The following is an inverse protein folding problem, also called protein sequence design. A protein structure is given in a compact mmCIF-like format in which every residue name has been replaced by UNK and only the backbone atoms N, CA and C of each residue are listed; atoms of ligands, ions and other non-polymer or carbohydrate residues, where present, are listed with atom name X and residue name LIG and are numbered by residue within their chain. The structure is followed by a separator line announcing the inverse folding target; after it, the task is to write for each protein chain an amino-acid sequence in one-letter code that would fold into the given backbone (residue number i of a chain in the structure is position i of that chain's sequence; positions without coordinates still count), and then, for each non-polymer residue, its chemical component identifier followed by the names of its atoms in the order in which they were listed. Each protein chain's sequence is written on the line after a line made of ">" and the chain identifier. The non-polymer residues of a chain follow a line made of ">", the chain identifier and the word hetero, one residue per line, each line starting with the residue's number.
data_IF_397963020998
#
_entry.id   IF_397963020998
#
_cell.length_a   1.000
_cell.length_b   1.000
_cell.length_c   1.000
_cell.angle_alpha   90.00
_cell.angle_beta   90.00
_cell.angle_gamma   90.00
#
_symmetry.space_group_name_H-M   'P 1'
#
loop_
_entity.id
_entity.type
_entity.pdbx_description
1 polymer ?
#
# COMPACT_ATOMS: atom_id res chain seq x y z
N UNK A 1 13.75 -27.19 0.96
CA UNK A 1 12.31 -26.98 0.55
C UNK A 1 12.30 -25.90 -0.68
N UNK A 2 13.01 -25.31 -0.72
CA UNK A 2 13.30 -24.39 -2.39
C UNK A 2 13.82 -24.72 -3.42
N UNK A 3 14.56 -25.88 -3.00
CA UNK A 3 15.09 -26.77 -4.25
C UNK A 3 13.81 -27.53 -5.46
N UNK A 4 12.57 -27.66 -4.57
CA UNK A 4 12.02 -28.74 -5.68
C UNK A 4 10.60 -27.59 -6.11
N UNK A 5 10.90 -26.58 -5.70
CA UNK A 5 9.87 -25.01 -6.60
C UNK A 5 11.13 -25.34 -7.86
N UNK A 6 12.33 -24.83 -7.79
CA UNK A 6 13.32 -24.73 -8.72
C UNK A 6 13.41 -25.56 -9.68
N UNK A 7 13.29 -27.05 -8.99
CA UNK A 7 13.28 -27.93 -9.89
C UNK A 7 11.84 -28.54 -10.53
N UNK A 8 11.12 -28.27 -9.97
CA UNK A 8 9.50 -28.34 -10.86
C UNK A 8 9.14 -27.37 -11.63
N UNK A 9 9.92 -25.75 -11.52
CA UNK A 9 9.97 -24.98 -12.52
C UNK A 9 11.17 -25.23 -13.84
N UNK A 10 12.49 -26.01 -13.47
CA UNK A 10 13.11 -26.27 -14.57
C UNK A 10 12.61 -27.65 -15.19
N UNK A 11 11.80 -28.56 -14.82
CA UNK A 11 11.36 -29.84 -15.75
C UNK A 11 10.06 -28.91 -16.59
N UNK A 12 9.17 -27.92 -16.01
CA UNK A 12 8.65 -27.33 -16.90
C UNK A 12 9.14 -26.57 -18.46
N UNK A 13 10.39 -26.06 -18.08
CA UNK A 13 10.99 -25.28 -19.12
C UNK A 13 11.67 -26.45 -20.07
N UNK A 14 12.01 -27.39 -19.38
CA UNK A 14 12.57 -28.47 -20.45
C UNK A 14 11.49 -29.46 -21.37
N UNK A 15 10.40 -29.34 -20.67
CA UNK A 15 9.28 -30.35 -21.47
C UNK A 15 8.43 -29.22 -22.90
N UNK A 16 8.53 -28.12 -22.40
CA UNK A 16 7.83 -27.09 -23.15
C UNK A 16 8.36 -26.60 -24.50
N UNK A 17 9.23 -26.99 -25.21
CA UNK A 17 10.26 -26.99 -26.07
C UNK A 17 8.68 -27.12 -27.55
N UNK A 18 7.73 -26.59 -27.12
CA UNK A 18 6.35 -26.46 -28.64
C UNK A 18 6.61 -24.92 -28.66
N UNK A 19 6.85 -24.37 -29.85
CA UNK A 19 6.60 -23.03 -30.91
C UNK A 19 5.35 -22.39 -30.20
N UNK A 20 5.54 -20.89 -29.46
CA UNK A 20 4.38 -20.30 -29.28
C UNK A 20 3.38 -19.87 -31.13
N UNK A 21 2.03 -20.56 -31.54
CA UNK A 21 1.39 -20.48 -32.80
C UNK A 21 0.65 -19.23 -32.15
N UNK A 22 0.81 -18.32 -32.18
CA UNK A 22 -0.46 -17.18 -32.57
C UNK A 22 -1.86 -17.70 -32.55
N UNK A 23 -2.62 -18.04 -32.03
CA UNK A 23 -3.68 -18.11 -32.24
C UNK A 23 -4.20 -17.29 -31.34
N UNK A 24 -5.00 -15.93 -31.78
CA UNK A 24 -6.09 -15.04 -31.05
C UNK A 24 -7.16 -15.94 -31.88
N UNK A 25 -7.92 -16.66 -30.41
CA UNK A 25 -8.87 -17.92 -30.83
C UNK A 25 -8.76 -18.42 -29.31
N UNK A 26 -10.17 -17.59 -28.17
CA UNK A 26 -10.83 -18.21 -27.26
C UNK A 26 -9.27 -18.52 -26.41
N UNK A 27 -9.10 -17.81 -25.08
CA UNK A 27 -8.21 -18.14 -24.31
C UNK A 27 -8.27 -19.05 -23.33
N UNK A 28 -7.78 -19.87 -22.88
CA UNK A 28 -8.20 -21.15 -21.91
C UNK A 28 -9.44 -20.83 -20.96
N UNK A 29 -10.78 -21.34 -20.14
CA UNK A 29 -11.44 -21.26 -20.04
C UNK A 29 -10.42 -21.04 -18.37
N UNK A 30 -11.07 -20.00 -17.99
CA UNK A 30 -10.79 -19.60 -16.62
C UNK A 30 -11.85 -20.22 -15.77
N UNK A 31 -10.82 -21.43 -15.62
CA UNK A 31 -11.47 -22.22 -14.47
C UNK A 31 -10.81 -22.43 -12.55
N UNK A 32 -9.64 -22.23 -13.17
CA UNK A 32 -9.05 -22.12 -11.54
C UNK A 32 -10.15 -21.54 -10.39
N UNK A 33 -10.32 -22.37 -9.33
CA UNK A 33 -10.61 -22.52 -8.24
C UNK A 33 -9.70 -22.97 -6.92
N UNK A 34 -9.51 -21.28 -6.14
CA UNK A 34 -8.73 -21.58 -5.05
C UNK A 34 -9.51 -22.06 -3.74
N UNK A 35 -8.75 -22.68 -2.94
CA UNK A 35 -9.74 -23.22 -2.07
C UNK A 35 -10.14 -22.31 -0.73
N UNK A 36 -10.01 -20.55 -1.17
CA UNK A 36 -10.73 -19.38 -0.29
C UNK A 36 -11.39 -18.70 -1.60
N UNK A 37 -12.73 -18.40 -1.83
CA UNK A 37 -12.45 -17.23 -2.76
C UNK A 37 -13.51 -17.56 -3.63
N UNK A 38 -14.11 -16.49 -4.22
CA UNK A 38 -15.73 -16.46 -5.26
C UNK A 38 -15.17 -15.87 -6.67
N UNK A 39 -15.63 -16.42 -7.84
CA UNK A 39 -15.76 -15.53 -8.93
C UNK A 39 -17.15 -14.59 -8.78
N UNK A 40 -16.60 -13.16 -9.09
CA UNK A 40 -17.30 -12.18 -8.97
C UNK A 40 -17.27 -11.02 -9.97
N UNK A 41 -18.04 -10.56 -10.45
CA UNK A 41 -18.41 -9.52 -11.85
C UNK A 41 -18.62 -8.46 -11.29
N UNK A 42 -18.41 -7.22 -11.73
CA UNK A 42 -18.62 -5.98 -11.73
C UNK A 42 -18.83 -5.50 -13.22
N UNK A 43 -19.32 -4.19 -13.40
CA UNK A 43 -19.80 -3.99 -15.06
C UNK A 43 -18.88 -4.26 -16.36
N UNK A 44 -17.51 -4.57 -15.66
CA UNK A 44 -16.57 -4.76 -17.20
C UNK A 44 -16.41 -6.16 -17.21
N UNK A 45 -15.65 -6.76 -16.03
CA UNK A 45 -15.13 -7.93 -16.23
C UNK A 45 -15.39 -8.96 -14.77
N UNK A 46 -15.05 -10.29 -14.69
CA UNK A 46 -15.28 -11.09 -13.92
C UNK A 46 -13.44 -11.11 -13.17
N UNK A 47 -13.87 -11.16 -12.16
CA UNK A 47 -12.80 -11.47 -11.63
C UNK A 47 -12.59 -12.25 -10.29
N UNK A 48 -11.60 -12.90 -9.41
CA UNK A 48 -11.49 -13.91 -8.76
C UNK A 48 -10.96 -13.04 -7.19
N UNK A 49 -12.15 -13.05 -6.37
CA UNK A 49 -11.76 -12.00 -5.22
C UNK A 49 -11.65 -13.49 -3.57
N UNK A 50 -10.76 -13.33 -2.90
CA UNK A 50 -10.21 -13.89 -1.72
C UNK A 50 -10.60 -12.99 -0.76
N UNK A 51 -11.05 -13.32 0.78
CA UNK A 51 -11.45 -12.94 1.46
C UNK A 51 -10.85 -13.56 2.86
N UNK A 52 -10.06 -12.97 3.67
CA UNK A 52 -9.52 -13.30 5.13
C UNK A 52 -10.11 -12.21 6.19
N UNK A 53 -9.61 -12.70 7.50
CA UNK A 53 -10.24 -11.31 8.57
C UNK A 53 -8.79 -12.26 9.76
N UNK A 54 -7.69 -11.94 9.09
CA UNK A 54 -6.45 -12.45 9.58
C UNK A 54 -5.99 -11.57 11.24
N UNK A 55 -5.45 -12.34 12.30
CA UNK A 55 -5.89 -12.25 13.56
C UNK A 55 -4.52 -10.61 13.79
N UNK A 56 -4.83 -9.63 13.11
CA UNK A 56 -4.26 -8.87 13.49
C UNK A 56 -5.01 -7.56 13.79
N UNK A 57 -4.25 -6.38 14.54
CA UNK A 57 -5.12 -5.25 14.77
C UNK A 57 -4.47 -4.21 14.21
N UNK A 58 -5.48 -2.78 14.06
CA UNK A 58 -4.81 -1.69 14.17
C UNK A 58 -3.74 -1.21 14.59
N UNK A 59 -2.80 -0.58 14.94
CA UNK A 59 -1.90 -0.06 15.76
C UNK A 59 -2.59 0.93 16.27
N UNK A 60 -2.44 1.44 17.93
CA UNK A 60 -2.89 1.82 18.03
C UNK A 60 -1.97 3.53 17.60
N UNK A 61 -2.57 5.06 17.14
CA UNK A 61 -1.35 6.14 16.74
C UNK A 61 -1.61 6.75 17.73
N UNK A 62 0.26 6.68 17.84
CA UNK A 62 0.40 7.23 18.58
C UNK A 62 0.82 8.77 18.69
N UNK A 63 0.87 9.62 19.54
CA UNK A 63 1.05 11.34 19.63
C UNK A 63 -0.19 12.00 19.83
N UNK A 64 -0.52 13.32 20.33
CA UNK A 64 -0.88 13.84 20.95
C UNK A 64 -2.09 14.48 19.46
N UNK A 65 -3.16 14.15 19.53
CA UNK A 65 -4.49 15.00 18.43
C UNK A 65 -3.90 16.52 18.04
N UNK A 66 -3.51 16.94 18.99
CA UNK A 66 -3.39 19.14 18.77
C UNK A 66 -2.01 19.10 18.22
N UNK A 67 -1.06 18.19 17.88
CA UNK A 67 -0.02 18.28 17.60
C UNK A 67 0.26 19.57 16.61
N UNK A 68 -0.84 19.23 15.74
CA UNK A 68 -0.56 19.88 14.38
C UNK A 68 -1.05 21.54 14.75
N UNK A 69 -1.59 21.81 15.87
CA UNK A 69 -2.02 22.85 16.44
C UNK A 69 -1.33 23.35 17.48
N UNK A 70 -0.54 22.95 17.79
CA UNK A 70 0.99 23.34 18.50
C UNK A 70 2.14 23.95 17.89
N UNK A 71 2.36 22.89 16.36
CA UNK A 71 3.49 23.12 15.50
C UNK A 71 3.38 24.52 14.97
N UNK A 72 4.17 25.39 15.48
CA UNK A 72 4.19 26.96 15.25
C UNK A 72 5.09 27.23 13.98
N UNK A 73 5.81 26.17 13.29
CA UNK A 73 6.65 26.06 12.35
C UNK A 73 5.70 25.65 11.45
N UNK A 74 4.97 25.43 11.05
CA UNK A 74 3.42 25.08 9.89
C UNK A 74 2.96 26.31 9.22
N UNK A 75 3.59 27.91 10.39
CA UNK A 75 2.93 29.09 9.57
C UNK A 75 4.36 29.39 8.93
N UNK A 76 4.03 30.10 8.07
CA UNK A 76 4.99 30.17 6.87
C UNK A 76 5.68 31.89 7.71
N UNK A 77 6.77 31.66 7.49
CA UNK A 77 8.04 32.69 8.07
C UNK A 77 7.97 32.56 10.10
N UNK A 78 7.47 31.38 10.48
CA UNK A 78 8.01 30.82 11.55
C UNK A 78 9.25 30.16 11.52
N UNK A 79 10.49 30.05 11.85
CA UNK A 79 11.42 29.15 11.69
C UNK A 79 11.69 28.91 13.30
N UNK A 80 12.94 27.86 13.46
CA UNK A 80 12.85 27.17 15.04
C UNK A 80 12.91 28.36 15.88
N UNK A 81 13.58 29.47 15.79
CA UNK A 81 14.36 30.80 16.41
C UNK A 81 13.22 31.33 16.99
N UNK A 82 12.14 31.95 16.13
CA UNK A 82 10.86 32.84 15.81
C UNK A 82 9.54 31.87 16.61
N UNK A 83 9.98 30.63 16.81
CA UNK A 83 9.01 29.16 17.41
C UNK A 83 9.26 29.68 18.75
N UNK A 84 10.86 29.24 19.20
CA UNK A 84 11.10 29.67 20.88
C UNK A 84 10.46 30.79 21.26
N UNK A 85 10.76 32.21 20.72
CA UNK A 85 10.79 33.38 20.89
C UNK A 85 8.89 33.47 21.34
N UNK A 86 8.43 32.87 20.38
CA UNK A 86 6.83 33.11 20.51
C UNK A 86 6.25 32.43 21.58
N UNK A 87 6.78 31.03 22.11
CA UNK A 87 6.79 30.15 23.05
C UNK A 87 7.14 30.87 24.49
N UNK A 88 8.00 31.34 24.39
CA UNK A 88 8.64 32.46 25.65
C UNK A 88 7.81 33.42 26.02
N UNK A 89 7.00 34.18 25.24
CA UNK A 89 6.26 34.99 24.88
C UNK A 89 4.41 34.36 25.07
N UNK A 90 4.32 33.50 25.45
CA UNK A 90 3.18 32.32 25.94
C UNK A 90 2.44 31.86 25.02
N UNK A 91 3.05 32.09 23.47
CA UNK A 91 2.17 31.45 22.49
C UNK A 91 2.49 30.22 21.78
N UNK A 92 1.99 29.42 22.09
CA UNK A 92 2.48 27.44 22.09
C UNK A 92 1.24 27.21 21.05
N UNK A 93 0.31 27.58 20.55
CA UNK A 93 -0.59 27.18 19.66
C UNK A 93 -0.79 28.08 17.98
N UNK A 94 -0.85 27.45 17.20
CA UNK A 94 -1.11 28.36 16.04
C UNK A 94 -2.06 29.36 16.36
N UNK A 95 -3.59 29.09 16.80
CA UNK A 95 -4.46 29.28 17.58
C UNK A 95 -4.34 31.21 17.56
N UNK A 96 -3.39 31.19 18.66
CA UNK A 96 -2.50 32.00 19.67
C UNK A 96 -1.92 33.45 18.70
N UNK A 97 -1.70 32.77 17.09
CA UNK A 97 -1.03 33.74 16.63
C UNK A 97 -2.07 34.51 15.36
N UNK A 98 -3.19 33.79 15.98
CA UNK A 98 -4.24 35.20 15.34
C UNK A 98 -4.44 36.35 15.64
N UNK A 99 -4.19 36.58 16.81
CA UNK A 99 -3.92 38.23 17.44
C UNK A 99 -2.91 38.77 17.12
N UNK A 100 -1.83 37.52 16.57
CA UNK A 100 -0.40 38.50 15.95
C UNK A 100 -0.52 39.10 14.36
N UNK A 101 -0.58 40.46 14.26
CA UNK A 101 -0.76 41.11 12.58
C UNK A 101 -0.16 40.06 11.81
N UNK A 102 1.38 40.22 11.78
CA UNK A 102 2.20 39.44 10.75
C UNK A 102 2.19 38.16 10.67
N UNK A 103 2.11 37.12 11.68
CA UNK A 103 1.28 35.81 11.23
C UNK A 103 -0.29 35.55 11.07
N UNK A 104 -1.10 36.17 11.48
CA UNK A 104 -2.46 36.44 11.11
C UNK A 104 -2.98 35.20 10.13
N UNK A 105 -2.44 35.80 8.93
CA UNK A 105 -3.12 35.13 8.06
C UNK A 105 -2.61 33.29 7.36
N UNK A 106 -1.53 33.29 7.58
CA UNK A 106 -0.45 32.35 6.91
C UNK A 106 -1.25 31.31 8.78
N UNK A 107 -1.82 31.94 9.94
CA UNK A 107 -2.45 30.81 10.85
C UNK A 107 -3.40 30.45 10.76
N UNK A 108 -4.79 31.39 9.98
CA UNK A 108 -5.45 31.04 9.69
C UNK A 108 -5.22 29.81 8.63
N UNK A 109 -4.71 30.07 7.17
CA UNK A 109 -4.83 28.79 6.41
C UNK A 109 -4.34 27.74 6.99
N UNK A 110 -3.36 27.82 8.44
CA UNK A 110 -2.76 26.57 8.96
C UNK A 110 -3.73 25.40 9.49
N UNK A 111 -5.14 26.71 9.93
CA UNK A 111 -6.06 26.36 10.76
C UNK A 111 -6.61 25.51 10.05
N UNK A 112 -7.25 26.50 8.79
CA UNK A 112 -8.03 25.90 8.08
C UNK A 112 -7.95 24.70 7.11
N UNK A 113 -6.79 23.75 6.77
CA UNK A 113 -5.83 22.80 6.63
C UNK A 113 -6.11 21.71 7.43
N UNK A 114 -5.84 22.30 8.73
CA UNK A 114 -5.78 21.20 9.86
C UNK A 114 -7.27 20.48 10.12
N UNK A 115 -8.34 21.85 9.93
CA UNK A 115 -10.38 21.59 10.00
C UNK A 115 -10.70 20.85 8.41
N UNK A 116 -9.78 21.25 7.21
CA UNK A 116 -10.48 20.73 6.01
C UNK A 116 -9.23 19.37 5.89
N UNK A 117 -8.71 18.94 6.98
CA UNK A 117 -7.90 17.28 6.78
C UNK A 117 -7.11 17.59 5.57
N UNK A 118 -6.64 18.74 5.12
CA UNK A 118 -5.42 18.88 4.17
C UNK A 118 -4.56 18.55 4.54
N UNK A 119 -3.83 17.11 4.13
CA UNK A 119 -2.73 16.93 4.58
C UNK A 119 -1.53 17.16 3.51
N UNK A 120 -2.11 17.04 2.14
CA UNK A 120 -1.23 17.85 1.24
C UNK A 120 -0.30 19.48 1.87
N UNK A 121 -1.64 19.96 1.88
CA UNK A 121 -0.98 21.39 2.28
C UNK A 121 -0.23 21.34 3.93
N UNK A 122 -0.40 20.43 4.95
CA UNK A 122 0.12 20.55 5.94
C UNK A 122 1.37 20.09 5.96
N UNK A 123 1.49 19.02 4.99
CA UNK A 123 2.67 18.19 4.78
C UNK A 123 4.03 19.25 3.98
N UNK A 124 3.52 20.37 3.05
CA UNK A 124 4.39 20.91 2.24
C UNK A 124 5.17 22.09 3.20
N UNK A 125 4.29 22.03 4.20
CA UNK A 125 4.59 23.30 5.28
C UNK A 125 5.31 22.53 6.48
N UNK A 126 5.87 20.94 6.17
CA UNK A 126 6.44 20.02 7.41
C UNK A 126 5.82 19.36 8.09
N UNK A 127 4.32 19.28 8.69
CA UNK A 127 3.63 18.48 9.33
C UNK A 127 4.48 16.89 8.75
N UNK A 128 4.50 15.97 10.35
CA UNK A 128 5.20 14.76 9.47
C UNK A 128 3.93 13.27 8.94
N UNK A 129 4.32 12.30 8.42
CA UNK A 129 3.27 11.64 7.95
C UNK A 129 2.50 11.23 9.45
N UNK A 130 3.25 11.09 10.96
CA UNK A 130 2.16 10.79 11.78
C UNK A 130 1.81 11.81 12.90
N UNK A 131 2.02 12.62 12.27
CA UNK A 131 1.08 13.82 12.83
C UNK A 131 0.10 14.07 12.02
N UNK A 132 -0.04 13.71 10.70
CA UNK A 132 -1.11 13.73 9.62
C UNK A 132 -2.18 12.51 9.60
N UNK A 133 -1.71 11.29 10.07
CA UNK A 133 -2.03 10.02 10.52
C UNK A 133 -3.17 10.39 11.59
N UNK A 134 -2.94 11.57 11.90
CA UNK A 134 -4.16 11.80 13.75
C UNK A 134 -5.28 12.39 13.19
N UNK A 135 -4.87 12.84 11.79
CA UNK A 135 -6.29 13.34 11.10
C UNK A 135 -7.86 12.54 10.87
N UNK A 136 -7.46 11.41 10.88
CA UNK A 136 -7.90 10.35 10.34
C UNK A 136 -8.37 8.93 11.26
N UNK A 137 -9.42 8.30 11.45
CA UNK A 137 -9.67 6.92 12.21
C UNK A 137 -9.18 5.81 11.53
N UNK A 138 -9.08 4.69 12.52
CA UNK A 138 -8.58 3.11 11.81
C UNK A 138 -9.36 3.26 10.29
N UNK A 139 -10.45 3.11 10.69
CA UNK A 139 -11.54 2.76 9.20
C UNK A 139 -11.41 3.34 7.76
N UNK A 140 -10.10 4.71 8.12
CA UNK A 140 -9.78 5.70 7.07
C UNK A 140 -8.79 4.81 6.35
N UNK A 141 -8.21 4.35 6.90
CA UNK A 141 -6.69 3.85 6.48
C UNK A 141 -6.99 2.69 5.48
N UNK A 142 -6.10 2.16 4.53
CA UNK A 142 -6.17 1.08 3.72
C UNK A 142 -4.46 0.27 3.21
N UNK A 143 -4.19 -0.41 3.51
CA UNK A 143 -2.85 -0.89 3.45
C UNK A 143 -2.77 -1.68 1.98
N UNK A 144 -2.26 -1.48 1.22
CA UNK A 144 -2.16 -2.14 -0.46
C UNK A 144 -0.71 -2.37 -0.60
N UNK A 145 -0.70 -3.75 -1.43
CA UNK A 145 0.23 -3.73 -1.86
C UNK A 145 -0.04 -4.92 -2.98
N UNK A 146 0.83 -4.47 -4.49
CA UNK A 146 0.52 -5.18 -6.15
C UNK A 146 1.43 -6.05 -6.22
N UNK A 147 0.93 -7.01 -6.96
CA UNK A 147 1.50 -7.87 -7.54
C UNK A 147 1.72 -7.97 -9.29
N UNK A 148 2.34 -7.78 -10.55
CA UNK A 148 2.55 -7.59 -11.31
C UNK A 148 3.64 -8.23 -12.05
N UNK A 149 2.86 -8.22 -14.21
CA UNK A 149 4.04 -9.18 -14.70
C UNK A 149 5.08 -8.51 -15.08
N UNK A 150 5.40 -7.45 -14.47
CA UNK A 150 7.33 -6.86 -14.41
C UNK A 150 7.23 -5.05 -13.99
N UNK A 151 7.71 -4.39 -14.36
CA UNK A 151 8.31 -2.48 -13.87
C UNK A 151 7.57 -1.53 -14.09
N UNK A 152 6.88 -1.60 -15.65
CA UNK A 152 6.56 -0.76 -16.08
C UNK A 152 4.78 -0.93 -16.28
N UNK A 153 4.04 -0.24 -15.79
CA UNK A 153 2.45 0.05 -15.79
C UNK A 153 2.02 -0.08 -17.40
N UNK A 154 3.02 -0.44 -18.58
CA UNK A 154 2.44 -1.03 -19.66
C UNK A 154 2.19 -2.34 -19.62
N UNK A 155 2.44 -3.44 -18.53
CA UNK A 155 2.48 -4.46 -18.09
C UNK A 155 1.30 -4.92 -17.58
N UNK A 156 0.97 -5.75 -17.56
CA UNK A 156 -0.50 -6.23 -16.44
C UNK A 156 -0.13 -6.29 -15.04
N UNK A 157 -1.40 -5.76 -14.37
CA UNK A 157 -1.44 -6.28 -12.82
C UNK A 157 -2.45 -7.45 -12.87
N UNK A 158 -1.67 -8.34 -12.17
CA UNK A 158 -3.02 -9.31 -12.01
C UNK A 158 -3.36 -9.45 -10.19
N UNK A 159 -2.19 -9.02 -9.07
CA UNK A 159 -3.47 -8.85 -7.87
C UNK A 159 -3.10 -7.71 -7.29
N UNK A 160 -4.53 -7.23 -6.84
CA UNK A 160 -4.64 -5.77 -5.82
C UNK A 160 -4.48 -6.70 -4.28
N UNK A 161 -4.03 -6.22 -3.41
CA UNK A 161 -3.86 -6.59 -1.97
C UNK A 161 -4.41 -5.90 -1.47
N UNK A 162 -5.53 -5.61 -0.51
CA UNK A 162 -6.20 -4.51 0.39
C UNK A 162 -6.19 -5.22 1.77
N UNK A 163 -5.25 -4.22 2.44
CA UNK A 163 -5.93 -4.71 4.05
C UNK A 163 -6.57 -3.36 4.48
N UNK A 164 -7.58 -3.45 5.58
CA UNK A 164 -8.77 -2.38 6.45
C UNK A 164 -9.01 -2.85 7.38
N UNK A 165 -9.60 -1.83 7.87
CA UNK A 165 -10.31 -2.55 9.39
C UNK A 165 -11.56 -1.79 9.10
N UNK A 166 -12.81 -1.98 10.25
CA UNK A 166 -14.22 -1.60 9.92
C UNK A 166 -14.78 -2.58 11.07
N UNK A 167 -15.14 -1.30 12.35
CA UNK A 167 -15.64 -1.55 13.84
C UNK A 167 -14.77 -2.32 14.09
N UNK A 168 -13.44 -2.34 14.22
CA UNK A 168 -11.99 -2.74 14.87
C UNK A 168 -11.27 -4.16 14.29
N UNK A 169 -12.21 -4.43 13.27
CA UNK A 169 -11.71 -6.09 12.43
C UNK A 169 -11.17 -5.61 11.63
N UNK A 170 -9.95 -6.24 11.12
CA UNK A 170 -9.44 -6.92 10.08
C UNK A 170 -10.54 -7.04 9.02
N UNK A 171 -9.87 -7.06 8.00
CA UNK A 171 -10.55 -7.05 6.36
C UNK A 171 -9.43 -7.66 5.15
N UNK A 172 -9.20 -8.36 4.79
CA UNK A 172 -8.03 -8.38 3.95
C UNK A 172 -8.78 -9.42 2.28
N UNK A 173 -8.65 -8.73 1.75
CA UNK A 173 -9.20 -9.25 0.29
C UNK A 173 -7.90 -9.11 -0.90
N UNK A 174 -7.88 -9.59 -1.78
CA UNK A 174 -7.41 -9.79 -2.57
C UNK A 174 -7.92 -10.24 -4.15
N UNK A 175 -7.94 -9.14 -4.71
CA UNK A 175 -8.66 -9.00 -6.05
C UNK A 175 -7.71 -9.31 -7.05
N UNK A 176 -8.05 -10.52 -8.05
CA UNK A 176 -7.29 -11.70 -8.32
C UNK A 176 -7.79 -11.44 -9.58
N UNK A 177 -6.87 -11.58 -10.65
CA UNK A 177 -7.06 -11.81 -12.49
C UNK A 177 -6.90 -13.12 -12.58
N UNK A 178 -7.25 -13.87 -12.97
CA UNK A 178 -6.99 -15.37 -13.20
C UNK A 178 -6.02 -15.84 -14.64
N UNK A 179 -6.86 -14.55 -15.58
CA UNK A 179 -6.18 -14.18 -17.02
C UNK A 179 -6.15 -12.71 -16.94
N UNK A 180 -5.67 -12.12 -18.13
CA UNK A 180 -5.25 -10.84 -18.62
C UNK A 180 -6.97 -10.23 -18.90
N UNK A 181 -7.98 -10.90 -18.76
CA UNK A 181 -8.77 -10.19 -19.76
C UNK A 181 -9.89 -10.20 -18.21
N UNK A 182 -9.31 -10.50 -17.11
CA UNK A 182 -9.92 -9.93 -15.70
C UNK A 182 -8.76 -9.08 -14.97
N UNK A 183 -8.37 -8.48 -15.44
CA UNK A 183 -7.38 -7.39 -14.76
C UNK A 183 -8.72 -5.69 -14.74
N UNK A 184 -9.17 -5.41 -15.62
CA UNK A 184 -10.43 -4.61 -15.60
C UNK A 184 -10.90 -4.71 -14.61
N UNK A 185 -11.43 -6.02 -14.37
CA UNK A 185 -12.52 -6.45 -13.13
C UNK A 185 -11.74 -6.13 -11.63
N UNK A 186 -10.22 -6.98 -11.40
CA UNK A 186 -9.55 -6.84 -10.25
C UNK A 186 -9.57 -5.32 -10.11
N UNK A 187 -8.77 -4.64 -11.12
CA UNK A 187 -8.76 -3.41 -10.46
C UNK A 187 -10.07 -2.53 -10.45
N UNK A 188 -11.10 -2.09 -10.73
CA UNK A 188 -12.08 -1.50 -10.79
C UNK A 188 -12.47 -1.99 -9.27
N UNK A 189 -12.73 -2.98 -8.93
CA UNK A 189 -13.21 -3.55 -7.42
C UNK A 189 -12.42 -3.18 -6.48
N UNK A 190 -10.93 -3.32 -6.60
CA UNK A 190 -10.41 -2.94 -5.75
C UNK A 190 -9.95 -1.16 -5.81
N UNK A 191 -10.22 -0.40 -6.75
CA UNK A 191 -10.42 0.89 -7.06
C UNK A 191 -11.08 1.64 -5.80
N UNK A 192 -12.67 0.98 -6.02
CA UNK A 192 -13.42 1.09 -5.37
C UNK A 192 -13.55 1.35 -3.60
N UNK A 193 -12.77 0.07 -3.23
CA UNK A 193 -12.23 0.23 -2.06
C UNK A 193 -10.78 1.24 -1.81
N UNK A 194 -10.09 1.57 -2.72
CA UNK A 194 -8.76 3.19 -2.18
C UNK A 194 -9.60 3.69 -2.75
N UNK A 195 -10.36 4.10 -3.18
CA UNK A 195 -10.93 5.42 -3.58
C UNK A 195 -11.85 6.11 -2.10
N UNK A 196 -12.75 4.95 -1.47
CA UNK A 196 -13.16 5.51 -0.49
C UNK A 196 -12.07 5.85 0.90
N UNK A 197 -10.96 5.03 0.78
CA UNK A 197 -10.23 5.75 2.19
C UNK A 197 -9.09 6.52 1.90
N UNK A 198 -9.22 7.38 2.36
CA UNK A 198 -8.20 8.51 2.26
C UNK A 198 -6.47 8.53 2.63
N UNK A 199 -6.34 7.54 3.60
CA UNK A 199 -4.93 6.86 3.91
C UNK A 199 -4.59 5.65 3.23
N UNK A 200 -3.50 6.03 2.21
CA UNK A 200 -2.60 4.92 1.88
C UNK A 200 -1.57 4.61 2.62
N UNK A 201 -1.10 3.29 3.20
CA UNK A 201 0.08 2.76 3.58
C UNK A 201 0.52 1.51 2.92
N UNK A 202 1.74 1.71 2.55
CA UNK A 202 2.25 0.84 1.56
C UNK A 202 4.00 0.39 1.60
N UNK A 203 4.42 0.01 1.23
CA UNK A 203 6.09 -0.22 1.26
C UNK A 203 6.86 -0.24 -0.19
N UNK A 204 7.37 1.02 -0.26
CA UNK A 204 7.54 1.85 -1.66
C UNK A 204 6.86 1.83 -2.65
N UNK A 205 5.59 2.10 -2.76
CA UNK A 205 4.55 2.37 -3.16
C UNK A 205 4.41 3.53 -3.42
N UNK A 206 4.78 4.59 -2.93
CA UNK A 206 4.67 5.94 -3.79
C UNK A 206 5.48 6.14 -4.98
N UNK A 207 6.24 5.25 -5.09
CA UNK A 207 7.42 5.02 -6.11
C UNK A 207 7.18 4.16 -6.98
N UNK A 208 6.51 2.84 -7.10
CA UNK A 208 6.07 1.82 -7.41
C UNK A 208 4.33 1.31 -7.54
N UNK A 209 3.97 1.13 -6.45
CA UNK A 209 2.19 0.80 -6.21
C UNK A 209 1.59 1.44 -7.00
N UNK A 210 1.53 3.06 -6.32
CA UNK A 210 0.35 3.82 -6.90
C UNK A 210 0.91 4.49 -8.17
N UNK A 211 2.37 4.84 -8.86
CA UNK A 211 2.32 5.16 -9.99
C UNK A 211 1.66 3.67 -11.08
N UNK A 212 2.36 2.52 -10.89
CA UNK A 212 1.68 1.42 -11.55
C UNK A 212 -0.08 1.23 -11.41
N UNK A 213 -0.71 1.00 -10.50
CA UNK A 213 -2.11 1.31 -10.17
C UNK A 213 -2.44 2.32 -11.30
N UNK A 214 -2.15 3.90 -11.09
CA UNK A 214 -2.53 4.54 -11.68
C UNK A 214 -2.53 4.61 -13.34
N UNK A 215 -1.64 4.28 -13.64
CA UNK A 215 -1.13 3.40 -15.45
C UNK A 215 -2.20 2.88 -15.64
N UNK A 216 -2.82 1.85 -15.19
CA UNK A 216 -3.25 1.14 -15.50
C UNK A 216 -5.13 1.08 -15.23
N UNK A 217 -5.27 2.01 -14.29
CA UNK A 217 -6.64 2.60 -14.42
C UNK A 217 -6.96 3.87 -15.53
N UNK A 218 -5.84 4.46 -15.40
CA UNK A 218 -5.91 5.51 -16.58
C UNK A 218 -6.08 4.80 -18.25
N UNK A 219 -5.22 3.88 -18.03
CA UNK A 219 -5.36 2.71 -19.54
C UNK A 219 -7.17 2.29 -19.72
N UNK A 220 -7.19 1.36 -18.78
CA UNK A 220 -8.60 0.95 -18.46
C UNK A 220 -9.80 1.83 -18.56
N UNK A 221 -9.96 2.77 -17.34
CA UNK A 221 -11.28 3.41 -16.80
C UNK A 221 -10.88 4.84 -17.46
N UNK A 222 -9.39 5.52 -17.39
CA UNK A 222 -9.51 6.90 -17.61
C UNK A 222 -9.17 7.67 -16.82
N UNK A 223 -8.96 7.00 -15.86
CA UNK A 223 -9.29 8.07 -14.08
C UNK A 223 -7.66 7.30 -13.23
N UNK A 224 -7.53 8.53 -12.05
CA UNK A 224 -6.62 8.17 -11.51
C UNK A 224 -7.12 8.07 -9.69
N UNK A 225 -6.60 7.32 -9.05
CA UNK A 225 -6.67 7.46 -7.15
C UNK A 225 -5.61 8.19 -6.58
N UNK A 226 -5.77 9.28 -5.76
CA UNK A 226 -5.01 10.05 -5.37
C UNK A 226 -5.85 10.10 -3.96
N UNK A 227 -4.66 9.36 -2.91
CA UNK A 227 -4.83 9.52 -1.10
C UNK A 227 -5.13 11.13 -0.80
N UNK A 228 -5.36 11.51 0.31
CA UNK A 228 -5.31 12.36 0.68
C UNK A 228 -4.16 12.35 2.09
N UNK A 229 -3.62 10.89 1.98
CA UNK A 229 -2.68 10.32 2.72
C UNK A 229 -2.08 9.41 2.45
N UNK A 230 -0.43 9.56 1.94
CA UNK A 230 0.11 8.29 1.54
C UNK A 230 1.10 8.19 2.64
N UNK A 231 1.27 7.19 3.20
CA UNK A 231 2.15 6.53 4.39
C UNK A 231 2.73 5.85 3.78
N UNK A 232 4.20 5.76 3.22
CA UNK A 232 5.33 4.91 2.10
C UNK A 232 6.68 4.47 3.47
N UNK A 233 6.44 2.99 4.11
CA UNK A 233 6.78 2.90 5.35
C UNK A 233 8.22 2.35 4.83
N UNK A 234 8.83 2.49 3.84
CA UNK A 234 10.12 2.02 3.24
C UNK A 234 10.59 3.52 3.26
N UNK A 235 10.14 4.58 3.10
CA UNK A 235 10.74 6.04 3.29
C UNK A 235 11.37 6.15 5.17
N UNK A 236 10.58 5.50 5.45
CA UNK A 236 10.69 5.46 7.87
C UNK A 236 11.17 4.60 7.82
N UNK A 237 11.71 3.30 7.28
CA UNK A 237 12.81 2.69 7.50
C UNK A 237 13.93 2.74 6.86
N UNK A 238 14.22 4.06 6.24
CA UNK A 238 15.38 4.00 5.07
C UNK A 238 16.01 5.40 6.09
N UNK A 239 14.87 5.98 6.70
CA UNK A 239 15.39 7.32 7.44
C UNK A 239 15.88 6.44 8.92
N UNK A 240 15.51 5.83 9.29
CA UNK A 240 15.89 5.27 10.88
C UNK A 240 17.22 4.27 10.71
N UNK A 241 16.65 3.30 9.67
CA UNK A 241 17.43 1.80 9.89
C UNK A 241 18.56 1.82 8.64
N UNK A 242 18.84 2.74 7.67
CA UNK A 242 20.05 2.63 6.96
C UNK A 242 21.03 3.22 7.47
N UNK A 243 21.96 1.91 6.98
CA UNK A 243 23.61 1.50 7.56
C UNK A 243 23.55 0.47 8.98
N UNK A 244 21.87 0.24 8.93
CA UNK A 244 21.96 -0.29 10.85
C UNK A 244 21.45 -1.82 10.15
N UNK A 245 20.51 -1.86 9.22
CA UNK A 245 20.34 -3.05 8.26
C UNK A 245 21.15 -3.97 7.25
N UNK A 246 21.24 -4.76 7.20
CA UNK A 246 21.94 -5.14 5.49
C UNK A 246 21.19 -4.38 4.52
N UNK A 247 19.77 -4.11 4.19
CA UNK A 247 19.44 -3.42 3.43
C UNK A 247 18.03 -3.18 4.07
N UNK A 248 17.37 -2.69 3.01
CA UNK A 248 15.99 -2.17 3.47
C UNK A 248 14.45 -3.10 2.57
N UNK A 249 14.60 -3.96 2.38
CA UNK A 249 13.49 -5.09 1.71
C UNK A 249 12.53 -5.05 3.19
N UNK A 250 11.18 -5.89 2.59
CA UNK A 250 10.32 -6.16 3.34
C UNK A 250 10.83 -7.11 4.40
N UNK A 251 11.22 -8.07 3.68
CA UNK A 251 11.80 -9.28 4.47
C UNK A 251 13.12 -9.27 5.05
N UNK A 252 13.64 -8.35 5.08
CA UNK A 252 14.82 -7.83 5.44
C UNK A 252 14.81 -7.02 6.72
N UNK A 253 13.18 -6.30 6.88
CA UNK A 253 12.93 -5.65 8.31
C UNK A 253 11.90 -6.91 8.79
N UNK A 254 11.25 -7.29 8.70
CA UNK A 254 10.65 -8.42 9.32
C UNK A 254 11.26 -9.52 9.91
N UNK A 255 12.16 -9.95 9.41
CA UNK A 255 13.42 -10.68 10.36
C UNK A 255 14.06 -9.99 11.70
N UNK A 256 14.34 -8.55 11.28
CA UNK A 256 15.38 -7.71 12.36
C UNK A 256 14.52 -7.15 12.84
N UNK A 257 13.25 -6.71 12.47
CA UNK A 257 12.90 -5.41 13.13
C UNK A 257 11.57 -6.20 14.43
N UNK A 258 10.88 -7.10 12.90
CA UNK A 258 9.54 -7.63 14.22
C UNK A 258 9.45 -9.21 14.22
N UNK A 259 10.80 -9.98 14.44
CA UNK A 259 11.30 -11.50 14.68
C UNK A 259 10.30 -12.24 14.07
N UNK A 260 10.25 -12.08 12.82
CA UNK A 260 9.40 -12.84 11.44
C UNK A 260 10.07 -13.31 11.13
N UNK A 261 10.29 -14.69 10.29
CA UNK A 261 10.71 -15.61 9.37
C UNK A 261 9.97 -16.22 9.10
N UNK A 262 9.90 -16.00 7.11
CA UNK A 262 9.19 -16.57 6.26
C UNK A 262 9.12 -18.08 6.05
N UNK A 263 8.87 -18.94 5.76
CA UNK A 263 9.35 -20.42 5.95
C UNK A 263 8.35 -20.89 4.65
N UNK A 264 9.47 -21.04 3.24
CA UNK A 264 8.31 -21.64 1.90
C UNK A 264 7.98 -20.40 1.44
N UNK A 265 7.76 -18.99 1.68
CA UNK A 265 7.82 -18.02 0.21
C UNK A 265 8.64 -17.79 -0.60
N UNK A 266 7.80 -16.97 -1.90
CA UNK A 266 8.27 -17.22 -2.90
C UNK A 266 8.74 -15.92 -3.30
N UNK A 267 10.24 -15.99 -3.69
CA UNK A 267 11.53 -14.68 -4.17
C UNK A 267 10.08 -13.75 -4.69
N UNK A 268 9.97 -12.60 -4.64
CA UNK A 268 9.07 -11.67 -5.16
C UNK A 268 9.71 -11.74 -6.96
N UNK A 269 10.82 -11.44 -7.67
CA UNK A 269 11.46 -11.18 -8.70
C UNK A 269 10.66 -12.96 -9.51
N UNK A 270 10.81 -13.98 -8.72
CA UNK A 270 9.97 -15.31 -9.31
C UNK A 270 8.26 -14.94 -9.83
N UNK A 271 7.74 -13.72 -8.97
CA UNK A 271 5.83 -13.74 -9.21
C UNK A 271 5.48 -13.60 -10.59
N UNK A 272 6.50 -12.91 -11.55
CA UNK A 272 5.80 -12.86 -12.80
C UNK A 272 5.71 -14.27 -13.38
N UNK A 273 7.17 -14.76 -13.39
CA UNK A 273 7.20 -16.15 -13.89
C UNK A 273 6.23 -17.21 -13.72
N UNK A 274 5.32 -17.03 -12.02
CA UNK A 274 5.05 -18.43 -11.71
C UNK A 274 3.32 -17.75 -12.15
N UNK A 275 2.71 -16.66 -12.28
CA UNK A 275 2.05 -15.95 -13.15
C UNK A 275 1.34 -16.47 -14.34
N UNK A 276 2.83 -16.14 -14.95
CA UNK A 276 2.42 -16.72 -16.66
C UNK A 276 2.25 -18.00 -16.82
N UNK A 277 2.95 -18.82 -16.23
CA UNK A 277 2.80 -20.72 -15.46
C UNK A 277 1.49 -20.83 -15.64
N UNK A 278 0.82 -19.75 -14.10
CA UNK A 278 -0.74 -20.32 -13.90
C UNK A 278 -1.84 -19.89 -15.08
N UNK A 279 -1.37 -18.82 -16.12
CA UNK A 279 -2.20 -18.46 -17.25
C UNK A 279 -2.51 -19.50 -18.02
N UNK A 280 -1.21 -20.38 -18.52
CA UNK A 280 -0.97 -20.93 -19.02
C UNK A 280 -1.93 -22.70 -18.70
N UNK A 281 -1.39 -22.84 -17.43
CA UNK A 281 -1.71 -24.17 -16.84
C UNK A 281 -2.98 -24.08 -15.59
N UNK A 282 -3.30 -22.86 -15.63
CA UNK A 282 -4.96 -22.81 -14.40
C UNK A 282 -4.84 -24.00 -13.50
N UNK A 283 -3.16 -24.07 -12.51
CA UNK A 283 -3.16 -24.79 -11.81
C UNK A 283 -3.03 -23.69 -10.74
N UNK A 284 -4.26 -24.01 -9.28
CA UNK A 284 -4.10 -23.46 -8.75
C UNK A 284 -2.74 -22.80 -7.32
N UNK A 285 -2.12 -24.24 -7.34
CA UNK A 285 -1.35 -24.61 -6.40
C UNK A 285 0.09 -23.74 -6.80
N UNK A 286 0.09 -23.11 -7.90
CA UNK A 286 1.52 -22.20 -8.34
C UNK A 286 1.12 -20.77 -7.40
N UNK A 287 -0.34 -20.31 -8.17
CA UNK A 287 -0.60 -19.07 -7.80
C UNK A 287 -0.51 -18.80 -5.95
N UNK A 288 -1.56 -20.30 -5.18
CA UNK A 288 -1.40 -19.76 -3.58
C UNK A 288 -0.39 -19.40 -3.01
N UNK A 289 1.01 -20.06 -3.55
CA UNK A 289 2.23 -18.98 -2.73
C UNK A 289 2.40 -17.15 -3.26
N UNK A 290 1.96 -17.10 -4.39
CA UNK A 290 1.96 -15.32 -4.81
C UNK A 290 0.81 -14.99 -3.51
N UNK A 291 -0.10 -15.63 -3.59
CA UNK A 291 -1.66 -14.84 -2.67
C UNK A 291 -1.14 -15.16 -1.15
N UNK A 292 -0.21 -16.10 -0.36
CA UNK A 292 0.57 -16.24 0.65
C UNK A 292 1.55 -15.03 0.88
N UNK A 293 1.98 -14.97 -0.28
CA UNK A 293 3.18 -13.68 -0.22
C UNK A 293 2.34 -12.30 0.01
N UNK A 294 1.20 -11.95 -0.64
CA UNK A 294 0.93 -10.64 -0.94
C UNK A 294 0.20 -10.25 0.53
N UNK A 295 -0.83 -11.79 1.13
CA UNK A 295 -1.33 -11.90 2.69
C UNK A 295 -0.47 -11.63 3.72
N UNK A 296 0.77 -12.12 3.47
CA UNK A 296 2.05 -11.70 4.59
C UNK A 296 2.23 -10.28 4.54
N UNK A 297 2.42 -9.63 3.19
CA UNK A 297 3.33 -8.46 2.90
C UNK A 297 2.41 -7.31 3.64
N UNK A 298 0.79 -7.77 3.49
CA UNK A 298 -0.19 -6.97 4.07
C UNK A 298 -0.02 -6.54 5.67
N UNK A 299 -0.34 -7.81 6.04
CA UNK A 299 -0.09 -8.03 7.71
C UNK A 299 1.36 -7.42 8.21
N UNK A 300 2.35 -7.32 7.61
CA UNK A 300 3.64 -6.63 7.97
C UNK A 300 3.34 -5.24 7.65
N UNK A 301 2.43 -4.39 6.73
CA UNK A 301 2.76 -3.26 7.27
C UNK A 301 1.61 -2.91 8.10
N UNK A 302 0.71 -3.39 8.29
CA UNK A 302 0.29 -2.77 9.62
C UNK A 302 0.95 -3.56 10.88
N UNK A 303 1.69 -4.07 10.99
CA UNK A 303 2.74 -4.07 12.53
C UNK A 303 3.93 -3.33 12.75
N UNK A 304 4.29 -2.98 11.03
CA UNK A 304 4.85 -1.91 10.94
C UNK A 304 4.69 -0.54 10.75
N UNK A 305 3.43 -0.27 11.08
CA UNK A 305 3.30 1.06 11.05
C UNK A 305 2.96 1.30 12.82
N UNK A 306 2.51 0.37 13.20
CA UNK A 306 2.80 0.02 15.15
C UNK A 306 4.02 0.39 15.11
N UNK A 307 5.46 -0.28 14.90
CA UNK A 307 6.84 -0.23 15.11
C UNK A 307 7.13 1.19 14.84
N UNK A 308 6.98 1.44 13.53
CA UNK A 308 7.64 3.13 12.93
C UNK A 308 6.96 4.29 13.63
N UNK A 309 5.80 4.45 14.21
CA UNK A 309 5.84 5.22 15.19
C UNK A 309 6.14 5.78 16.33
N UNK A 310 6.86 4.79 17.25
CA UNK A 310 7.42 4.90 18.13
C UNK A 310 8.89 5.19 18.13
N UNK A 311 8.89 5.88 17.03
CA UNK A 311 10.55 6.32 16.76
C UNK A 311 10.49 8.00 16.34
#
# INVERSE_FOLDING_TARGET
>A
MASNLAKRLRSHQEAGGVRARSTWGHGPRLTAQFSRGSVNHNGHSTYYLLEESPPVEFPPLLGDANRLRRQLQLVRGIGPKTAQRLEAEGIVWVDGLLETKRFQTEAKHVLRAIEARDAWELARRGASDWDLARLYEPEEFVFFDLETTGLCSTQPLFLVGLMYFEQGKPHLKQFLARGFEEEIGALDAAADILGNRPVWVSYNGRAFDQPFLNGRLRYYLGNELRPGLHIDLLRHVRQHYTGLLPDCRLTTVERYLLDTYRVGDIPGYMIPQVYYEFVMDQEPALLEMVLLHNSRDLQTLVRLLGLLQTL
#
